data_IF_167363295447
#
_entry.id   IF_167363295447
#
_cell.length_a   1.000
_cell.length_b   1.000
_cell.length_c   1.000
_cell.angle_alpha   90.00
_cell.angle_beta   90.00
_cell.angle_gamma   90.00
#
_symmetry.space_group_name_H-M   'P 1'
#
loop_
_entity.id
_entity.type
_entity.pdbx_description
1 polymer ?
#
# COMPACT_ATOMS: atom_id res chain seq x y z
N UNK A 1 23.89 1.78 -3.35
CA UNK A 1 22.26 2.11 -2.93
C UNK A 1 22.08 0.64 -1.73
N UNK A 2 21.14 1.35 -0.69
CA UNK A 2 20.77 0.18 0.41
C UNK A 2 20.13 -0.62 -0.18
N UNK A 3 20.51 -2.01 0.05
CA UNK A 3 19.64 -3.16 0.18
C UNK A 3 17.89 -2.84 -0.02
N UNK A 4 17.14 -3.72 -0.57
CA UNK A 4 15.84 -3.68 -0.26
C UNK A 4 15.66 -3.96 0.99
N UNK A 5 14.43 -3.69 1.31
CA UNK A 5 14.00 -4.38 2.84
C UNK A 5 12.80 -4.77 2.64
N UNK A 6 12.47 -6.20 2.98
CA UNK A 6 11.03 -6.93 2.53
C UNK A 6 10.87 -7.83 4.13
N UNK A 7 9.42 -7.06 4.24
CA UNK A 7 8.48 -7.92 4.94
C UNK A 7 7.70 -8.79 4.75
N UNK A 8 7.60 -9.46 5.41
CA UNK A 8 6.73 -11.01 4.82
C UNK A 8 5.44 -11.19 6.47
N UNK A 9 4.02 -11.06 6.17
CA UNK A 9 3.05 -10.77 6.68
C UNK A 9 1.79 -12.34 6.35
N UNK A 10 1.12 -12.72 7.33
CA UNK A 10 -0.10 -12.99 7.05
C UNK A 10 -1.03 -12.39 6.36
N UNK A 11 -2.32 -12.78 6.25
CA UNK A 11 -3.50 -12.05 5.72
C UNK A 11 -4.34 -12.02 6.65
N UNK A 12 -3.42 -11.18 7.87
CA UNK A 12 -4.43 -11.04 8.92
C UNK A 12 -4.07 -9.37 9.18
N UNK A 13 -4.92 -8.67 9.30
CA UNK A 13 -5.21 -7.05 9.96
C UNK A 13 -4.17 -6.98 11.25
N UNK A 14 -4.21 -7.90 12.09
CA UNK A 14 -2.96 -7.62 13.18
C UNK A 14 -1.69 -6.97 13.03
N UNK A 15 -1.44 -7.71 11.71
CA UNK A 15 0.26 -7.24 11.30
C UNK A 15 0.41 -6.31 10.88
N UNK A 16 -0.66 -5.45 10.47
CA UNK A 16 -0.48 -4.34 10.01
C UNK A 16 0.31 -3.14 10.56
N UNK A 17 0.02 -3.15 11.67
CA UNK A 17 0.80 -2.03 13.12
C UNK A 17 2.63 -2.31 12.98
N UNK A 18 2.56 -3.88 12.55
CA UNK A 18 4.23 -3.88 12.48
C UNK A 18 4.82 -3.48 10.89
N UNK A 19 3.77 -3.58 10.42
CA UNK A 19 4.98 -2.85 8.45
C UNK A 19 4.63 -1.64 8.50
N UNK A 20 3.32 -0.66 9.25
CA UNK A 20 3.63 1.06 9.66
C UNK A 20 4.69 1.07 10.10
N UNK A 21 4.80 0.50 11.52
CA UNK A 21 6.24 1.03 12.33
C UNK A 21 7.19 0.67 11.64
N UNK A 22 7.85 -0.60 10.78
CA UNK A 22 9.11 -0.59 9.94
C UNK A 22 9.09 0.37 9.22
N UNK A 23 7.73 1.13 8.22
CA UNK A 23 8.16 2.12 7.04
C UNK A 23 8.29 3.06 7.41
N UNK A 24 7.72 3.37 8.99
CA UNK A 24 8.47 4.80 9.93
C UNK A 24 9.74 4.83 9.83
N UNK A 25 10.50 3.98 10.39
CA UNK A 25 11.92 4.03 10.95
C UNK A 25 12.44 3.85 9.59
N UNK A 26 11.91 3.30 8.38
CA UNK A 26 12.77 2.99 7.39
C UNK A 26 12.79 4.75 6.51
N UNK A 27 12.22 5.53 6.57
CA UNK A 27 11.38 6.51 6.11
C UNK A 27 11.86 7.93 6.91
N UNK A 28 12.31 7.56 8.07
CA UNK A 28 12.59 8.13 8.62
C UNK A 28 14.21 8.37 8.52
N UNK A 29 15.17 6.97 8.07
CA UNK A 29 16.01 6.90 7.96
C UNK A 29 16.97 7.58 6.74
N UNK A 30 15.99 7.77 5.91
CA UNK A 30 15.69 8.13 4.71
C UNK A 30 15.77 9.70 4.64
N UNK A 31 14.91 10.26 5.75
CA UNK A 31 14.63 11.25 5.95
C UNK A 31 13.81 11.99 5.23
N UNK A 32 12.53 11.10 4.94
CA UNK A 32 11.23 11.90 4.94
C UNK A 32 10.70 12.56 6.04
N UNK A 33 9.84 13.35 5.26
CA UNK A 33 9.06 14.43 6.31
C UNK A 33 7.95 13.79 6.91
N UNK A 34 7.62 13.92 8.16
CA UNK A 34 6.58 13.03 8.91
C UNK A 34 5.19 12.85 8.05
N UNK A 35 4.55 14.32 7.24
CA UNK A 35 3.59 14.19 6.20
C UNK A 35 3.82 12.58 5.71
N UNK A 36 5.05 12.97 4.73
CA UNK A 36 4.99 11.70 3.95
C UNK A 36 5.21 10.43 4.36
N UNK A 37 5.45 10.42 5.55
CA UNK A 37 5.17 9.17 6.10
C UNK A 37 4.09 8.49 6.56
N UNK A 38 3.00 9.52 7.20
CA UNK A 38 2.35 9.20 7.44
C UNK A 38 1.04 8.94 6.01
N UNK A 39 1.29 9.85 5.31
CA UNK A 39 0.64 9.22 3.91
C UNK A 39 1.50 7.88 3.42
N UNK A 40 2.43 7.88 3.27
CA UNK A 40 2.97 6.19 2.86
C UNK A 40 2.73 4.97 3.77
N UNK A 41 2.37 5.58 5.29
CA UNK A 41 1.67 4.55 6.07
C UNK A 41 0.24 3.95 5.57
N UNK A 42 -0.83 5.26 5.62
CA UNK A 42 -2.16 5.25 4.83
C UNK A 42 -2.69 4.48 3.82
N UNK A 43 -1.34 4.72 2.79
CA UNK A 43 -1.56 4.06 1.45
C UNK A 43 -1.21 2.30 1.65
N UNK A 44 -0.50 2.13 2.12
CA UNK A 44 -0.14 0.39 2.73
C UNK A 44 -0.82 0.69 3.73
N UNK A 45 -1.40 0.63 4.25
CA UNK A 45 -2.75 -0.52 5.23
C UNK A 45 -3.96 -0.31 4.29
N UNK A 46 -3.92 0.72 3.74
CA UNK A 46 -5.37 0.39 2.44
C UNK A 46 -5.59 -0.63 1.52
N UNK A 47 -4.02 -0.33 1.10
CA UNK A 47 -3.84 -1.51 -0.09
C UNK A 47 -3.83 -2.91 0.88
N UNK A 48 -3.13 -3.64 1.81
CA UNK A 48 -3.07 -4.34 2.69
C UNK A 48 -3.94 -4.58 3.00
N UNK A 49 -5.15 -3.82 3.52
CA UNK A 49 -6.47 -4.15 4.37
C UNK A 49 -7.42 -4.35 2.66
N UNK A 50 -7.44 -3.88 1.69
CA UNK A 50 -8.24 -4.26 0.51
C UNK A 50 -7.71 -5.64 0.13
N UNK A 51 -6.26 -6.18 0.12
CA UNK A 51 -5.85 -7.23 -0.12
C UNK A 51 -6.77 -8.41 0.65
N UNK A 52 -6.34 -8.49 2.50
CA UNK A 52 -7.07 -9.34 3.15
C UNK A 52 -8.78 -9.49 3.29
N UNK A 53 -9.25 -8.24 2.74
CA UNK A 53 -10.89 -8.13 2.84
C UNK A 53 -11.50 -8.59 1.65
N UNK A 54 -10.82 -7.90 0.30
CA UNK A 54 -11.30 -8.43 -0.72
C UNK A 54 -10.44 -9.45 -1.56
N UNK A 55 -9.23 -9.91 -1.25
CA UNK A 55 -8.46 -11.33 -2.09
C UNK A 55 -8.45 -12.16 -1.40
N UNK A 56 -8.14 -12.77 0.04
CA UNK A 56 -8.42 -13.94 0.51
C UNK A 56 -9.56 -14.01 1.53
N UNK A 57 -9.75 -15.31 1.39
CA UNK A 57 -11.49 -15.76 1.73
C UNK A 57 -10.84 -16.35 3.07
N UNK A 58 -9.69 -16.71 3.41
CA UNK A 58 -8.98 -17.28 5.07
C UNK A 58 -7.73 -16.49 5.07
N UNK A 59 -7.17 -15.98 6.68
CA UNK A 59 -6.33 -15.66 6.97
C UNK A 59 -4.97 -16.58 6.56
N UNK A 60 -4.75 -17.41 5.42
CA UNK A 60 -4.02 -18.15 5.06
C UNK A 60 -2.83 -17.69 4.22
N UNK A 61 -3.05 -16.40 3.40
CA UNK A 61 -2.43 -15.65 2.27
C UNK A 61 -1.14 -15.46 2.83
N UNK A 62 -0.14 -14.94 2.09
CA UNK A 62 1.18 -13.90 2.45
C UNK A 62 1.01 -13.04 1.27
N UNK A 63 1.25 -11.93 2.47
CA UNK A 63 1.56 -10.62 1.27
C UNK A 63 2.94 -10.30 1.76
N UNK A 64 4.03 -9.90 0.37
CA UNK A 64 5.44 -9.09 0.66
C UNK A 64 4.97 -7.94 0.54
N UNK A 65 6.06 -7.26 1.52
CA UNK A 65 6.22 -5.88 1.13
C UNK A 65 7.61 -5.74 1.00
N UNK A 66 7.62 -5.09 -0.18
CA UNK A 66 9.50 -4.53 -0.22
C UNK A 66 9.86 -2.86 -0.11
N UNK A 67 10.54 -2.84 0.73
CA UNK A 67 10.72 -1.10 -0.24
C UNK A 67 12.19 -1.13 -0.12
N UNK A 68 11.95 -0.44 -0.93
CA UNK A 68 13.58 0.33 -2.03
C UNK A 68 13.55 2.02 -2.21
N UNK A 69 14.42 2.51 -1.73
CA UNK A 69 15.56 3.54 -2.23
C UNK A 69 15.70 3.53 -3.26
N UNK A 70 15.20 4.55 -4.09
CA UNK A 70 15.25 5.16 -5.65
C UNK A 70 15.35 6.54 -5.56
N UNK A 71 16.78 6.90 -5.71
CA UNK A 71 16.91 8.29 -5.88
C UNK A 71 16.61 9.12 -4.53
N UNK A 72 15.41 9.87 -4.30
CA UNK A 72 14.75 10.99 -3.89
C UNK A 72 13.62 10.24 -3.14
N UNK A 73 13.51 8.73 -3.37
CA UNK A 73 12.05 8.69 -3.46
C UNK A 73 12.28 7.07 -2.73
N UNK A 74 10.97 6.78 -2.03
CA UNK A 74 10.87 5.34 -1.65
C UNK A 74 9.91 4.50 -2.46
N UNK A 75 10.37 3.32 -2.74
CA UNK A 75 9.26 2.48 -3.94
C UNK A 75 8.74 1.25 -2.77
N UNK A 76 7.33 1.15 -2.78
CA UNK A 76 7.02 -0.20 -1.99
C UNK A 76 6.43 -0.88 -2.92
N UNK A 77 6.65 -2.21 -2.76
CA UNK A 77 6.09 -3.52 -3.49
C UNK A 77 5.42 -4.10 -2.87
N UNK A 78 4.02 -4.21 -2.96
CA UNK A 78 3.48 -5.04 -1.78
C UNK A 78 2.90 -6.31 -3.22
N UNK A 79 2.93 -7.42 -2.65
CA UNK A 79 3.14 -8.62 -3.20
C UNK A 79 2.07 -9.68 -2.72
N UNK A 80 1.22 -10.02 -3.50
CA UNK A 80 0.13 -11.46 -3.13
C UNK A 80 0.31 -12.28 -4.12
N UNK A 81 -0.95 -13.58 -3.18
CA UNK A 81 -1.04 -14.33 -4.03
C UNK A 81 -3.21 -14.62 -4.28
N UNK A 82 -3.59 -13.90 -4.03
CA UNK A 82 -5.01 -13.45 -4.06
C UNK A 82 -5.49 -13.50 -5.45
N UNK A 83 -6.71 -13.68 -6.10
CA UNK A 83 -7.29 -13.45 -7.01
C UNK A 83 -6.96 -12.11 -7.90
N UNK A 84 -6.71 -12.74 -9.43
CA UNK A 84 -5.75 -11.24 -9.87
C UNK A 84 -6.75 -10.11 -9.31
N UNK A 85 -6.51 -8.81 -9.46
CA UNK A 85 -7.52 -7.85 -9.10
C UNK A 85 -6.82 -6.50 -9.29
N UNK A 86 -6.65 -5.46 -10.03
CA UNK A 86 -6.12 -4.45 -10.70
C UNK A 86 -6.91 -3.18 -9.63
N UNK A 87 -6.79 -3.11 -8.42
CA UNK A 87 -7.33 -1.74 -7.37
C UNK A 87 -7.33 -0.49 -8.82
N UNK A 88 -6.24 -0.17 -9.38
CA UNK A 88 -6.25 0.91 -10.37
C UNK A 88 -7.23 0.77 -11.30
N UNK A 89 -7.93 -0.01 -11.68
CA UNK A 89 -9.09 -0.30 -12.44
C UNK A 89 -10.16 0.68 -12.47
N UNK A 90 -10.42 0.75 -10.83
CA UNK A 90 -11.78 1.69 -10.48
C UNK A 90 -11.85 2.89 -10.83
N UNK A 91 -12.53 2.86 -11.14
CA UNK A 91 -13.35 4.74 -11.21
C UNK A 91 -12.91 4.92 -9.97
N UNK A 92 -12.84 6.67 -9.74
CA UNK A 92 -12.68 7.35 -8.92
C UNK A 92 -13.90 7.62 -8.36
N UNK A 93 -14.51 7.30 -6.65
CA UNK A 93 -15.55 7.18 -6.04
C UNK A 93 -16.17 8.97 -6.24
N UNK A 94 -17.64 8.92 -6.24
CA UNK A 94 -18.49 9.97 -6.42
C UNK A 94 -18.67 10.49 -5.33
N UNK A 95 -17.79 11.85 -4.89
CA UNK A 95 -17.60 12.25 -3.58
C UNK A 95 -18.83 13.46 -3.19
N UNK A 96 -19.61 13.19 -4.15
CA UNK A 96 -20.82 14.44 -3.93
C UNK A 96 -21.87 14.08 -3.19
N UNK A 97 -21.62 12.32 -3.20
CA UNK A 97 -22.75 11.32 -2.62
C UNK A 97 -22.84 11.65 -0.64
N UNK A 98 -22.97 11.57 0.38
CA UNK A 98 -23.40 12.06 1.70
C UNK A 98 -22.77 11.00 2.57
N UNK A 99 -22.03 11.32 3.72
CA UNK A 99 -21.25 10.41 3.85
C UNK A 99 -21.69 9.39 4.77
N UNK A 100 -23.15 9.09 4.59
CA UNK A 100 -23.69 8.38 5.28
C UNK A 100 -24.09 7.00 4.19
N UNK A 101 -23.89 7.19 2.79
CA UNK A 101 -23.85 6.59 1.91
C UNK A 101 -22.74 5.66 0.91
N UNK A 102 -21.55 6.60 1.33
CA UNK A 102 -20.10 6.04 1.20
C UNK A 102 -20.22 4.85 2.36
N UNK A 103 -20.96 3.71 1.42
CA UNK A 103 -19.88 2.55 1.99
C UNK A 103 -18.53 2.38 2.90
N UNK A 104 -18.20 2.64 4.36
CA UNK A 104 -17.17 1.84 4.76
C UNK A 104 -16.93 0.93 3.91
N UNK A 105 -15.35 1.49 3.06
CA UNK A 105 -15.03 0.28 2.26
C UNK A 105 -14.50 0.89 0.99
N UNK A 106 -14.99 2.18 0.51
CA UNK A 106 -15.10 2.63 -0.97
C UNK A 106 -13.90 3.75 -1.49
N UNK A 107 -13.26 3.78 -0.30
CA UNK A 107 -12.31 5.43 -0.51
C UNK A 107 -11.12 4.66 -0.50
N UNK A 108 -10.83 3.69 -0.43
CA UNK A 108 -8.90 2.78 0.12
C UNK A 108 -8.24 3.51 -1.30
N UNK A 109 -8.81 2.77 -2.63
CA UNK A 109 -8.06 3.47 -3.68
C UNK A 109 -7.98 4.54 -4.22
N UNK A 110 -8.55 5.73 -3.73
CA UNK A 110 -8.95 7.17 -3.77
C UNK A 110 -7.80 7.48 -3.01
N UNK A 111 -7.72 7.20 -1.69
CA UNK A 111 -6.76 7.39 -0.88
C UNK A 111 -5.43 7.83 -1.01
N UNK A 112 -5.14 6.06 -1.59
CA UNK A 112 -3.85 5.83 -2.04
C UNK A 112 -3.36 7.13 -3.30
N UNK A 113 -4.50 7.05 -4.35
CA UNK A 113 -3.88 7.95 -5.44
C UNK A 113 -3.60 9.20 -5.42
N UNK A 114 -4.28 9.90 -4.13
CA UNK A 114 -4.31 11.11 -3.33
C UNK A 114 -2.70 11.27 -2.66
N UNK A 115 -2.28 10.59 -1.88
CA UNK A 115 -1.10 10.43 -1.09
C UNK A 115 0.02 10.09 -1.46
N UNK A 116 -0.23 9.15 -2.80
CA UNK A 116 1.43 8.66 -3.03
C UNK A 116 1.76 9.79 -4.85
N UNK A 117 2.55 9.62 -4.63
CA UNK A 117 3.28 10.49 -6.13
C UNK A 117 3.47 9.71 -7.30
N UNK A 118 3.03 8.13 -7.27
CA UNK A 118 3.28 7.20 -8.47
C UNK A 118 2.52 5.64 -7.95
N UNK A 119 2.33 5.29 -8.48
CA UNK A 119 1.41 4.13 -8.25
C UNK A 119 1.24 2.95 -9.86
N UNK A 120 1.57 1.83 -9.73
CA UNK A 120 2.05 0.39 -10.68
C UNK A 120 1.20 -0.33 -10.27
N UNK A 121 0.60 -0.96 -10.80
CA UNK A 121 -0.15 -2.68 -10.93
C UNK A 121 0.39 -3.71 -11.84
N UNK A 122 1.03 -4.91 -11.49
CA UNK A 122 1.04 -5.89 -12.75
C UNK A 122 0.42 -7.23 -12.39
N UNK A 123 0.07 -8.19 -12.78
CA UNK A 123 0.32 -9.07 -12.55
C UNK A 123 1.21 -10.33 -13.41
N UNK A 124 2.11 -11.08 -12.58
CA UNK A 124 3.16 -11.46 -12.77
C UNK A 124 3.36 -12.91 -12.08
N UNK A 125 3.82 -14.37 -12.67
CA UNK A 125 4.21 -15.06 -12.42
C UNK A 125 3.26 -15.82 -10.76
N UNK A 126 1.86 -15.15 -11.12
CA UNK A 126 0.83 -16.20 -9.98
C UNK A 126 0.56 -14.78 -9.33
N UNK A 127 1.57 -13.58 -9.23
CA UNK A 127 1.01 -12.62 -7.68
C UNK A 127 0.71 -11.33 -8.66
N UNK A 128 -0.10 -11.02 -7.81
CA UNK A 128 -0.77 -9.18 -7.85
C UNK A 128 0.75 -8.46 -7.38
N UNK A 129 1.53 -7.26 -7.85
CA UNK A 129 2.13 -6.56 -8.03
C UNK A 129 1.75 -5.26 -7.64
N UNK A 130 1.40 -4.61 -6.70
CA UNK A 130 1.25 -3.29 -6.49
C UNK A 130 2.20 -2.66 -6.18
N UNK A 131 2.87 -1.42 -7.10
CA UNK A 131 3.92 -0.86 -6.68
C UNK A 131 3.45 0.24 -6.61
N UNK A 132 3.81 1.36 -5.13
CA UNK A 132 3.37 2.61 -4.63
C UNK A 132 5.04 3.64 -4.78
N UNK A 133 4.90 4.88 -4.91
CA UNK A 133 6.31 5.61 -4.93
C UNK A 133 5.98 6.96 -4.45
N UNK A 134 6.53 6.71 -3.22
CA UNK A 134 6.52 8.44 -2.52
C UNK A 134 7.72 8.99 -2.87
N UNK A 135 7.65 10.34 -3.66
CA UNK A 135 9.22 11.27 -3.01
C UNK A 135 9.39 11.87 -2.01
N UNK A 136 10.62 12.41 -1.95
CA UNK A 136 11.14 13.13 -0.73
C UNK A 136 10.50 14.17 -1.23
N UNK A 137 10.05 15.02 0.06
CA UNK A 137 9.30 16.65 -0.48
C UNK A 137 11.32 17.34 -0.47
N UNK A 138 11.44 18.51 -1.33
CA UNK A 138 12.46 18.90 -1.52
C UNK A 138 12.43 20.13 -0.36
#
# INVERSE_FOLDING_TARGET
>A
MDPPVTLKISSDIAEIPEVSARLEELMEAYGFAPEAILDTQLAVEEAITNIIVHGYKRPDGEIQITCSRVSDAIEIRIADSAPPFDPLSLPEPDLSSTVSERRIGGLGIYLIRRVMDGFFYRYEDGKNILTLIKKKAD
#
